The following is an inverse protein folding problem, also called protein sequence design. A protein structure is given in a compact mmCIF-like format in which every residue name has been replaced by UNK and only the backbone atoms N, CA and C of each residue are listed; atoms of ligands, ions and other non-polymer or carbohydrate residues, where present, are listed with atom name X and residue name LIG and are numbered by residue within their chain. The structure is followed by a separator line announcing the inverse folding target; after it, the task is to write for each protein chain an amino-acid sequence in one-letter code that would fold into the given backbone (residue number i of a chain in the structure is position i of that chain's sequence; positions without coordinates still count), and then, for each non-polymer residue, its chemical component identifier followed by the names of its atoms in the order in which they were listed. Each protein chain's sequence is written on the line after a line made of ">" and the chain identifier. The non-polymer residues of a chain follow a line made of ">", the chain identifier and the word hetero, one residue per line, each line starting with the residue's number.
data_IF_999720782159
#
_entry.id   IF_999720782159
#
_cell.length_a   1.000
_cell.length_b   1.000
_cell.length_c   1.000
_cell.angle_alpha   90.00
_cell.angle_beta   90.00
_cell.angle_gamma   90.00
#
_symmetry.space_group_name_H-M   'P 1'
#
loop_
_entity.id
_entity.type
_entity.pdbx_description
1 polymer ?
#
# COMPACT_ATOMS: atom_id res chain seq x y z
N UNK A 1 -3.55 -48.67 44.27
CA UNK A 1 -4.12 -46.94 44.49
C UNK A 1 -2.92 -46.53 42.86
N UNK A 2 -1.93 -46.45 42.61
CA UNK A 2 -1.13 -46.14 41.37
C UNK A 2 -2.08 -46.15 40.11
N UNK A 3 -2.67 -47.53 39.63
CA UNK A 3 -3.18 -47.82 38.28
C UNK A 3 -4.15 -47.11 38.29
N UNK A 4 -5.19 -45.71 39.32
CA UNK A 4 -6.41 -45.02 38.81
C UNK A 4 -5.67 -44.20 38.63
N UNK A 5 -4.94 -43.65 39.39
CA UNK A 5 -3.88 -42.35 38.81
C UNK A 5 -3.41 -42.31 37.49
N UNK A 6 -2.61 -43.36 36.99
CA UNK A 6 -2.28 -43.17 35.73
C UNK A 6 -3.52 -43.47 34.46
N UNK A 7 -4.44 -43.62 34.87
CA UNK A 7 -5.52 -44.45 34.00
C UNK A 7 -6.09 -42.58 33.52
N UNK A 8 -6.38 -41.65 34.87
CA UNK A 8 -7.32 -40.51 34.98
C UNK A 8 -5.94 -39.88 34.56
N UNK A 9 -4.79 -39.69 34.61
CA UNK A 9 -3.96 -39.29 33.58
C UNK A 9 -3.75 -38.94 31.99
N UNK A 10 -4.44 -40.47 31.63
CA UNK A 10 -4.15 -40.97 30.36
C UNK A 10 -5.59 -40.67 29.46
N UNK A 11 -6.61 -40.76 30.32
CA UNK A 11 -8.27 -39.69 29.95
C UNK A 11 -8.13 -38.24 29.62
N UNK A 12 -6.91 -37.60 30.38
CA UNK A 12 -6.87 -36.36 30.66
C UNK A 12 -5.84 -36.01 29.10
N UNK A 13 -5.00 -36.78 29.09
CA UNK A 13 -3.86 -36.23 27.53
C UNK A 13 -4.85 -36.87 26.57
N UNK A 14 -5.61 -37.98 26.73
CA UNK A 14 -6.62 -38.15 25.58
C UNK A 14 -7.48 -36.88 24.53
N UNK A 15 -8.46 -35.89 25.87
CA UNK A 15 -9.44 -35.37 25.86
C UNK A 15 -8.12 -34.09 25.25
N UNK A 16 -7.31 -33.41 25.88
CA UNK A 16 -6.13 -32.53 25.54
C UNK A 16 -5.81 -32.70 23.91
N UNK A 17 -5.88 -34.05 23.88
CA UNK A 17 -5.10 -34.02 22.45
C UNK A 17 -6.21 -34.19 21.22
N UNK A 18 -7.81 -34.51 21.76
CA UNK A 18 -8.85 -34.81 21.10
C UNK A 18 -8.67 -32.88 20.74
N UNK A 19 -8.92 -31.88 21.49
CA UNK A 19 -9.57 -30.62 22.06
C UNK A 19 -8.21 -29.84 20.30
N UNK A 20 -6.93 -30.57 20.82
CA UNK A 20 -5.98 -29.67 19.80
C UNK A 20 -6.14 -29.78 18.43
N UNK A 21 -6.92 -31.43 18.23
CA UNK A 21 -6.76 -31.69 16.99
C UNK A 21 -7.86 -31.31 16.40
N UNK A 22 -8.99 -30.78 16.86
CA UNK A 22 -10.34 -30.04 16.54
C UNK A 22 -9.98 -28.70 16.28
N UNK A 23 -8.91 -28.03 17.19
CA UNK A 23 -8.46 -26.57 16.78
C UNK A 23 -7.96 -26.64 15.61
N UNK A 24 -6.95 -27.36 15.24
CA UNK A 24 -6.10 -27.35 13.74
C UNK A 24 -7.00 -27.57 12.95
N UNK A 25 -8.01 -28.39 12.86
CA UNK A 25 -9.13 -28.73 12.00
C UNK A 25 -10.04 -27.33 11.78
N UNK A 26 -10.18 -26.54 12.51
CA UNK A 26 -10.85 -25.61 12.77
C UNK A 26 -10.22 -24.12 12.49
N UNK A 27 -8.76 -24.48 12.62
CA UNK A 27 -7.85 -23.29 11.89
C UNK A 27 -7.26 -23.34 10.09
N UNK A 28 -7.47 -24.85 10.05
CA UNK A 28 -7.39 -24.92 8.68
C UNK A 28 -8.69 -24.51 7.78
N UNK A 29 -9.36 -24.92 8.46
CA UNK A 29 -11.44 -24.63 7.83
C UNK A 29 -10.88 -23.35 7.54
N UNK A 30 -10.58 -22.24 8.20
CA UNK A 30 -10.42 -20.72 8.69
C UNK A 30 -9.39 -20.75 7.54
N UNK A 31 -8.21 -20.64 7.26
CA UNK A 31 -7.30 -20.65 6.72
C UNK A 31 -7.75 -20.79 4.61
N UNK A 32 -8.16 -22.27 4.70
CA UNK A 32 -8.73 -21.84 3.59
C UNK A 32 -9.84 -21.05 2.98
N UNK A 33 -10.86 -20.69 4.26
CA UNK A 33 -11.50 -19.61 3.96
C UNK A 33 -11.00 -18.27 3.21
N UNK A 34 -10.14 -17.65 4.04
CA UNK A 34 -9.36 -16.51 3.58
C UNK A 34 -8.68 -16.77 2.67
N UNK A 35 -8.05 -17.60 2.59
CA UNK A 35 -7.19 -18.28 0.70
C UNK A 35 -8.23 -17.94 -0.44
N UNK A 36 -9.59 -18.29 -0.08
CA UNK A 36 -10.39 -18.49 -1.06
C UNK A 36 -10.92 -16.73 -1.72
N UNK A 37 -10.96 -16.07 -0.68
CA UNK A 37 -11.67 -14.67 -0.54
C UNK A 37 -10.00 -13.81 -0.54
N UNK A 38 -9.38 -14.25 -0.48
CA UNK A 38 -7.98 -13.30 -1.50
C UNK A 38 -7.88 -13.97 -3.20
N UNK A 39 -7.92 -14.90 -3.25
CA UNK A 39 -7.95 -15.34 -4.54
C UNK A 39 -9.03 -14.35 -5.64
N UNK A 40 -10.41 -14.09 -4.70
CA UNK A 40 -11.26 -13.77 -5.51
C UNK A 40 -10.99 -11.87 -5.75
N UNK A 41 -10.25 -11.83 -4.81
CA UNK A 41 -9.55 -10.23 -4.11
C UNK A 41 -8.73 -9.67 -5.78
N UNK A 42 -7.77 -10.88 -5.89
CA UNK A 42 -6.79 -10.75 -6.70
C UNK A 42 -7.25 -10.62 -8.55
N UNK A 43 -8.75 -11.56 -8.83
CA UNK A 43 -8.83 -11.36 -9.98
C UNK A 43 -9.76 -9.82 -9.84
N UNK A 44 -9.85 -8.84 -9.18
CA UNK A 44 -10.25 -7.78 -8.97
C UNK A 44 -9.82 -7.18 -9.20
N UNK A 45 -8.28 -6.92 -9.04
CA UNK A 45 -7.16 -5.31 -9.03
C UNK A 45 -7.83 -5.15 -10.36
N UNK A 46 -7.02 -5.92 -11.09
CA UNK A 46 -6.84 -5.28 -12.87
C UNK A 46 -8.39 -4.65 -13.39
N UNK A 47 -9.65 -4.82 -13.15
CA UNK A 47 -10.60 -3.65 -13.57
C UNK A 47 -10.51 -3.03 -12.10
N UNK A 48 -10.40 -3.07 -11.47
CA UNK A 48 -10.05 -1.53 -10.52
C UNK A 48 -8.78 -1.00 -10.93
N UNK A 49 -7.79 -1.41 -11.43
CA UNK A 49 -6.81 -0.65 -12.10
C UNK A 49 -7.15 -0.06 -13.49
N UNK A 50 -7.53 -0.66 -14.31
CA UNK A 50 -8.24 0.28 -15.17
C UNK A 50 -9.42 1.02 -14.76
N UNK A 51 -10.28 0.81 -14.04
CA UNK A 51 -11.03 2.07 -13.62
C UNK A 51 -10.61 3.41 -12.69
N UNK A 52 -9.62 2.79 -12.16
CA UNK A 52 -8.75 4.11 -11.70
C UNK A 52 -8.28 5.40 -12.35
N UNK A 53 -7.73 4.26 -13.70
CA UNK A 53 -6.94 4.78 -14.59
C UNK A 53 -7.57 5.92 -15.35
N UNK A 54 -8.89 5.45 -15.88
CA UNK A 54 -9.83 5.85 -16.64
C UNK A 54 -10.37 6.80 -15.38
N UNK A 55 -10.86 7.77 -14.57
CA UNK A 55 -11.05 8.28 -13.74
C UNK A 55 -9.93 8.97 -13.81
N UNK A 56 -8.89 9.04 -13.51
CA UNK A 56 -7.54 9.95 -13.04
C UNK A 56 -7.75 10.71 -14.53
N UNK A 57 -7.51 10.25 -15.69
CA UNK A 57 -7.71 11.14 -17.24
C UNK A 57 -9.08 11.89 -17.12
N UNK A 58 -9.99 11.31 -16.59
CA UNK A 58 -11.23 12.32 -16.81
C UNK A 58 -11.17 13.50 -15.91
N UNK A 59 -10.26 13.47 -14.89
CA UNK A 59 -10.28 14.90 -13.61
C UNK A 59 -9.33 15.34 -14.35
N UNK A 60 -8.18 15.16 -14.82
CA UNK A 60 -7.02 15.76 -15.30
C UNK A 60 -7.56 16.55 -16.53
N UNK A 61 -8.86 16.46 -17.18
CA UNK A 61 -9.05 16.81 -17.96
C UNK A 61 -9.77 18.63 -17.65
N UNK A 62 -10.80 18.39 -16.52
CA UNK A 62 -11.29 19.45 -16.10
C UNK A 62 -10.31 20.30 -15.13
N UNK A 63 -9.30 19.33 -14.35
CA UNK A 63 -8.32 20.13 -13.77
C UNK A 63 -7.33 20.91 -14.76
N UNK A 64 -7.26 20.43 -16.34
CA UNK A 64 -5.95 21.57 -16.68
C UNK A 64 -6.99 22.77 -17.49
N UNK A 65 -8.24 22.47 -17.50
CA UNK A 65 -9.47 23.57 -17.88
C UNK A 65 -9.32 25.14 -16.74
N UNK A 66 -8.92 24.57 -15.20
CA UNK A 66 -9.51 24.91 -14.13
C UNK A 66 -8.41 25.74 -14.09
N UNK A 67 -7.18 25.19 -14.34
CA UNK A 67 -6.05 25.85 -13.86
C UNK A 67 -5.46 26.67 -14.91
N UNK A 68 -5.95 26.60 -16.65
CA UNK A 68 -5.87 27.38 -17.38
C UNK A 68 -6.55 28.87 -17.15
N UNK A 69 -7.73 28.28 -17.10
CA UNK A 69 -8.56 29.89 -16.20
C UNK A 69 -7.71 30.76 -15.06
N UNK A 70 -7.31 30.12 -14.17
CA UNK A 70 -6.26 30.48 -13.26
C UNK A 70 -5.41 31.12 -13.61
N UNK A 71 -4.28 30.70 -14.65
CA UNK A 71 -3.26 31.18 -15.25
C UNK A 71 -3.17 32.56 -15.87
N UNK A 72 -4.42 32.57 -16.81
CA UNK A 72 -5.10 33.85 -17.79
C UNK A 72 -5.27 34.73 -16.37
N UNK A 73 -6.46 34.29 -14.88
CA UNK A 73 -6.14 35.55 -14.69
C UNK A 73 -5.26 35.95 -13.36
N UNK A 74 -4.19 35.36 -13.48
CA UNK A 74 -3.09 36.02 -12.72
C UNK A 74 -1.83 36.19 -13.84
N UNK A 75 -2.38 36.60 -15.26
CA UNK A 75 -1.11 36.92 -15.98
C UNK A 75 -0.45 35.90 -16.18
N UNK A 76 -0.16 34.98 -15.82
CA UNK A 76 0.69 33.79 -16.24
C UNK A 76 0.36 33.66 -17.69
N UNK A 77 1.75 33.33 -18.39
CA UNK A 77 1.70 32.99 -20.18
C UNK A 77 2.67 32.73 -20.29
N UNK A 78 3.16 31.67 -21.34
CA UNK A 78 4.63 31.27 -22.16
C UNK A 78 4.53 29.92 -21.89
N UNK A 79 5.60 29.12 -22.72
CA UNK A 79 5.33 27.64 -22.10
C UNK A 79 5.94 26.95 -20.95
N UNK A 80 5.48 25.77 -20.33
CA UNK A 80 5.94 24.97 -19.60
C UNK A 80 7.55 25.07 -19.46
N UNK A 81 8.16 25.15 -17.93
CA UNK A 81 9.25 24.99 -18.07
C UNK A 81 9.11 23.01 -17.50
N UNK A 82 9.99 22.67 -18.23
CA UNK A 82 10.93 21.33 -17.57
C UNK A 82 11.01 21.05 -16.45
N UNK A 83 10.82 20.59 -15.70
CA UNK A 83 11.54 20.08 -14.48
C UNK A 83 12.80 20.37 -14.38
N UNK A 84 13.74 19.28 -15.23
CA UNK A 84 15.29 19.56 -15.25
C UNK A 84 15.58 21.22 -15.40
N UNK A 85 15.18 21.79 -15.93
CA UNK A 85 15.32 23.31 -16.46
C UNK A 85 14.80 24.29 -15.65
N UNK A 86 13.75 23.83 -14.81
CA UNK A 86 13.66 24.40 -13.34
C UNK A 86 14.80 24.19 -12.11
N UNK A 87 14.89 22.95 -12.38
CA UNK A 87 16.05 22.70 -11.28
C UNK A 87 17.69 23.24 -11.46
N UNK A 88 17.70 23.26 -12.17
CA UNK A 88 19.34 24.49 -13.37
C UNK A 88 19.64 25.54 -12.66
N UNK A 89 17.70 25.94 -12.90
CA UNK A 89 17.45 27.68 -12.66
C UNK A 89 17.58 27.87 -11.31
N UNK A 90 16.92 26.85 -10.37
CA UNK A 90 16.94 27.07 -8.90
C UNK A 90 18.48 26.77 -8.43
N UNK A 91 19.44 25.83 -9.09
CA UNK A 91 20.76 25.99 -8.66
C UNK A 91 21.89 26.79 -9.10
N UNK A 92 21.21 27.50 -10.15
CA UNK A 92 21.83 28.65 -10.82
C UNK A 92 21.40 29.93 -9.83
N UNK A 93 20.82 29.82 -8.85
CA UNK A 93 20.22 30.65 -8.27
C UNK A 93 21.52 30.81 -6.86
N UNK A 94 22.08 29.27 -6.38
CA UNK A 94 23.18 29.14 -5.78
C UNK A 94 22.08 28.15 -4.47
N UNK A 95 20.70 27.85 -4.72
CA UNK A 95 20.16 26.81 -4.04
C UNK A 95 20.58 25.43 -3.90
N UNK A 96 21.07 24.63 -3.10
CA UNK A 96 21.46 23.30 -3.41
C UNK A 96 20.42 22.71 -2.91
N UNK A 97 20.31 21.64 -3.25
CA UNK A 97 19.45 20.40 -2.88
C UNK A 97 19.96 20.16 -1.13
N UNK A 98 21.28 20.21 -1.55
CA UNK A 98 21.90 19.10 0.37
C UNK A 98 21.83 20.11 1.12
N UNK A 99 21.31 21.73 1.28
CA UNK A 99 20.91 22.51 2.39
C UNK A 99 19.09 21.90 2.47
N UNK A 100 18.54 21.71 2.37
CA UNK A 100 17.20 21.58 2.13
C UNK A 100 16.92 20.33 3.00
N UNK A 101 16.58 20.40 4.27
CA UNK A 101 16.18 19.28 5.03
C UNK A 101 15.36 18.40 4.31
N UNK A 102 14.32 18.30 4.10
CA UNK A 102 13.29 18.05 3.44
C UNK A 102 13.82 17.24 2.05
N UNK A 103 14.97 17.66 1.30
CA UNK A 103 15.57 17.45 0.19
C UNK A 103 16.17 15.99 0.76
N UNK A 104 17.57 16.35 1.68
CA UNK A 104 18.03 15.54 2.31
C UNK A 104 17.47 14.20 2.11
N UNK A 105 16.20 14.36 3.46
CA UNK A 105 15.60 13.11 3.46
C UNK A 105 15.34 12.25 2.11
N UNK A 106 14.74 13.23 0.82
CA UNK A 106 14.48 12.28 -0.21
C UNK A 106 15.29 11.76 -0.67
N UNK A 107 17.00 12.34 -0.93
CA UNK A 107 17.96 11.92 -0.98
C UNK A 107 18.71 10.56 -0.73
N UNK A 108 18.10 10.57 0.45
CA UNK A 108 18.58 9.59 1.72
C UNK A 108 17.42 8.70 1.15
N UNK A 109 16.75 8.33 1.09
CA UNK A 109 15.31 6.91 0.46
C UNK A 109 15.76 6.75 -0.27
N UNK A 110 16.43 7.55 -1.37
CA UNK A 110 16.87 7.02 -2.81
C UNK A 110 18.23 6.42 -2.27
N UNK A 111 18.85 6.26 -1.71
CA UNK A 111 20.33 5.86 -1.48
C UNK A 111 20.35 4.55 -0.61
N UNK A 112 19.17 3.98 -0.01
CA UNK A 112 18.94 2.74 0.26
C UNK A 112 18.09 1.86 -0.44
#
# INVERSE_FOLDING_TARGET
>A
METTEINTFVKRLNQKLEHVEQEVVDIRQQLQQVTEMTKIADGTSDTKRLSLLERSRQNKEKQRQAFAKLFERMGIHGEPIGAENVQKMIAACGIKPEDNEFSRGIIAMREE
#
